data_IF_848571207491
#
_entry.id   IF_848571207491
#
_cell.length_a   1.000
_cell.length_b   1.000
_cell.length_c   1.000
_cell.angle_alpha   90.00
_cell.angle_beta   90.00
_cell.angle_gamma   90.00
#
_symmetry.space_group_name_H-M   'P 1'
#
loop_
_entity.id
_entity.type
_entity.pdbx_description
1 polymer ?
#
# COMPACT_ATOMS: atom_id res chain seq x y z
N UNK A 1 9.79 30.65 11.23
CA UNK A 1 8.19 29.87 10.22
C UNK A 1 9.13 28.91 9.17
N UNK A 2 10.33 29.27 8.68
CA UNK A 2 10.87 28.11 7.80
C UNK A 2 11.48 26.80 8.80
N UNK A 3 11.80 26.79 9.64
CA UNK A 3 12.18 25.78 10.92
C UNK A 3 10.98 25.27 10.92
N UNK A 4 10.16 25.71 11.21
CA UNK A 4 8.93 24.47 11.86
C UNK A 4 8.32 24.06 9.95
N UNK A 5 8.56 24.58 9.20
CA UNK A 5 8.37 24.05 8.08
C UNK A 5 8.99 22.68 7.28
N UNK A 6 10.10 22.53 7.86
CA UNK A 6 11.28 21.91 7.73
C UNK A 6 10.97 20.77 8.71
N UNK A 7 10.10 21.02 9.63
CA UNK A 7 9.79 19.91 10.95
C UNK A 7 8.91 18.94 10.39
N UNK A 8 8.07 20.00 9.99
CA UNK A 8 6.48 19.05 9.33
C UNK A 8 6.66 18.58 8.19
N UNK A 9 7.87 19.14 7.26
CA UNK A 9 7.63 18.19 6.18
C UNK A 9 7.56 16.67 5.94
N UNK A 10 6.66 15.93 5.24
CA UNK A 10 6.51 14.54 5.52
C UNK A 10 8.03 13.67 4.85
N UNK A 11 8.57 13.10 6.09
CA UNK A 11 9.87 12.02 5.25
C UNK A 11 9.55 11.27 4.20
N UNK A 12 8.32 11.22 4.09
CA UNK A 12 7.80 10.13 2.42
C UNK A 12 6.20 11.23 1.95
N UNK A 13 6.73 11.53 0.48
CA UNK A 13 5.71 12.11 -0.33
C UNK A 13 5.02 10.75 -1.25
N UNK A 14 3.87 11.41 -0.78
CA UNK A 14 2.40 10.12 -1.52
C UNK A 14 2.18 11.70 -2.72
N UNK A 15 2.55 10.75 -3.79
CA UNK A 15 1.73 11.52 -4.51
C UNK A 15 0.08 11.44 -5.20
N UNK A 16 -0.39 11.89 -5.34
CA UNK A 16 -2.09 11.69 -5.73
C UNK A 16 -1.92 10.89 -7.12
N UNK A 17 -2.74 10.36 -7.60
CA UNK A 17 -2.77 10.01 -8.83
C UNK A 17 -2.57 10.85 -10.02
N UNK A 18 -3.32 11.72 -10.04
CA UNK A 18 -3.60 12.86 -10.99
C UNK A 18 -3.20 14.63 -10.20
N UNK A 19 -2.80 15.43 -11.15
CA UNK A 19 -2.11 16.79 -10.19
C UNK A 19 -3.71 17.16 -10.15
N UNK A 20 -4.47 17.05 -10.50
CA UNK A 20 -6.07 17.21 -10.17
C UNK A 20 -6.69 15.87 -9.89
N UNK A 21 -7.96 15.79 -9.17
CA UNK A 21 -8.66 14.60 -8.86
C UNK A 21 -9.76 14.17 -10.57
N UNK A 22 -8.71 12.99 -10.62
CA UNK A 22 -10.06 13.04 -12.52
C UNK A 22 -11.18 12.40 -12.09
N UNK A 23 -11.28 11.88 -10.91
CA UNK A 23 -12.86 11.18 -10.72
C UNK A 23 -12.81 9.62 -11.06
N UNK A 24 -11.78 9.34 -11.81
CA UNK A 24 -11.53 7.73 -12.30
C UNK A 24 -10.36 6.86 -11.54
N UNK A 25 -10.88 6.11 -10.46
CA UNK A 25 -10.80 5.44 -9.40
C UNK A 25 -11.66 4.06 -9.44
N UNK A 26 -10.47 2.96 -9.33
CA UNK A 26 -10.72 1.55 -9.01
C UNK A 26 -9.95 0.95 -7.88
N UNK A 27 -10.96 -0.09 -6.87
CA UNK A 27 -10.61 -0.34 -6.19
C UNK A 27 -9.67 -1.68 -6.32
N UNK A 28 -10.04 -2.07 -7.48
CA UNK A 28 -8.99 -3.73 -8.18
C UNK A 28 -7.81 -3.23 -7.99
N UNK A 29 -7.28 -2.15 -8.24
CA UNK A 29 -5.58 -1.33 -8.62
C UNK A 29 -4.84 -2.15 -7.08
N UNK A 30 -5.90 -1.81 -6.03
CA UNK A 30 -5.15 -2.00 -4.93
C UNK A 30 -5.11 -3.81 -4.76
N UNK A 31 -6.38 -4.50 -4.84
CA UNK A 31 -6.59 -5.59 -4.97
C UNK A 31 -5.68 -6.66 -6.13
N UNK A 32 -5.22 -6.66 -6.80
CA UNK A 32 -4.42 -7.10 -7.96
C UNK A 32 -3.22 -6.93 -7.19
N UNK A 33 -2.94 -5.89 -6.91
CA UNK A 33 -1.21 -5.93 -5.76
C UNK A 33 -1.15 -6.71 -5.11
N UNK A 34 -2.33 -6.68 -3.67
CA UNK A 34 -2.66 -7.51 -2.55
C UNK A 34 -2.57 -8.96 -3.36
N UNK A 35 -3.02 -9.08 -4.30
CA UNK A 35 -2.88 -10.59 -5.06
C UNK A 35 -1.64 -11.02 -5.28
N UNK A 36 -0.90 -10.05 -5.89
CA UNK A 36 0.55 -10.24 -6.43
C UNK A 36 1.14 -11.04 -5.22
N UNK A 37 1.08 -9.60 -4.30
CA UNK A 37 2.31 -9.82 -2.83
C UNK A 37 1.87 -11.37 -2.31
N UNK A 38 0.41 -11.78 -2.21
CA UNK A 38 0.24 -13.23 -1.97
C UNK A 38 0.56 -14.25 -2.87
N UNK A 39 0.81 -13.79 -3.62
CA UNK A 39 1.52 -15.37 -5.36
C UNK A 39 3.13 -15.02 -4.89
N UNK A 40 3.65 -14.04 -4.28
CA UNK A 40 4.89 -14.10 -4.52
C UNK A 40 5.53 -14.57 -3.41
N UNK A 41 4.84 -14.60 -2.13
CA UNK A 41 4.82 -15.34 -0.92
C UNK A 41 4.93 -16.78 -1.23
N UNK A 42 3.66 -16.82 -1.61
CA UNK A 42 3.67 -18.20 -1.53
C UNK A 42 4.79 -19.05 -2.42
N UNK A 43 5.27 -18.28 -3.72
CA UNK A 43 6.20 -18.83 -4.28
C UNK A 43 7.56 -18.89 -3.67
N UNK A 44 7.96 -17.84 -3.05
CA UNK A 44 8.84 -17.84 -1.82
C UNK A 44 9.41 -19.25 -0.82
N UNK A 45 7.83 -19.73 0.00
CA UNK A 45 7.71 -20.37 0.49
C UNK A 45 8.38 -22.18 0.25
N UNK A 46 7.91 -21.84 -1.69
CA UNK A 46 7.99 -23.45 -2.11
C UNK A 46 9.40 -23.62 -2.57
N UNK A 47 9.71 -22.30 -2.95
CA UNK A 47 11.39 -22.45 -3.39
C UNK A 47 12.32 -22.19 -2.48
N UNK A 48 14.11 -23.13 -2.56
CA UNK A 48 15.03 -22.75 -1.57
C UNK A 48 16.02 -22.22 -1.88
N UNK A 49 15.79 -22.15 -3.28
CA UNK A 49 16.97 -20.98 -4.22
C UNK A 49 17.27 -19.44 -3.26
N UNK A 50 18.68 -19.31 -2.97
CA UNK A 50 18.86 -18.25 -2.66
C UNK A 50 18.73 -16.97 -3.78
N UNK A 51 18.87 -17.15 -4.67
CA UNK A 51 18.76 -16.18 -5.34
C UNK A 51 17.45 -15.97 -5.51
N UNK A 52 16.76 -16.75 -6.24
CA UNK A 52 15.06 -16.86 -5.92
C UNK A 52 14.35 -16.19 -5.20
N UNK A 53 14.83 -16.52 -3.94
CA UNK A 53 14.00 -15.86 -2.83
C UNK A 53 14.95 -14.31 -2.45
N UNK A 54 15.82 -14.11 -2.67
CA UNK A 54 15.98 -13.32 -2.83
C UNK A 54 15.58 -12.00 -3.92
N UNK A 55 15.04 -12.16 -4.49
CA UNK A 55 14.13 -11.49 -5.41
C UNK A 55 12.78 -11.29 -5.64
N UNK A 56 12.15 -12.64 -5.16
CA UNK A 56 10.71 -12.13 -3.92
C UNK A 56 10.71 -11.38 -3.21
N UNK A 57 11.57 -11.49 -2.77
CA UNK A 57 11.58 -10.42 -1.61
C UNK A 57 11.84 -9.14 -1.84
N UNK A 58 12.17 -8.68 -2.84
CA UNK A 58 12.40 -7.41 -3.57
C UNK A 58 10.80 -6.81 -4.49
N UNK A 59 10.60 -8.19 -5.19
CA UNK A 59 9.53 -7.99 -5.89
C UNK A 59 7.94 -7.78 -4.93
N UNK A 60 8.36 -8.39 -3.97
CA UNK A 60 7.11 -8.62 -2.90
C UNK A 60 7.05 -6.89 -2.25
N UNK A 61 8.12 -6.52 -2.07
CA UNK A 61 8.26 -5.16 -1.10
C UNK A 61 8.07 -3.96 -1.90
N UNK A 62 8.02 -3.97 -3.40
CA UNK A 62 7.78 -3.27 -4.55
C UNK A 62 5.92 -3.21 -4.44
N UNK A 63 5.60 -4.29 -4.72
CA UNK A 63 4.09 -4.87 -5.12
C UNK A 63 3.52 -4.45 -3.37
N UNK A 64 3.90 -4.67 -2.40
CA UNK A 64 3.69 -3.99 -1.18
C UNK A 64 3.13 -2.63 -0.81
N UNK A 65 4.47 -1.89 -1.61
CA UNK A 65 4.21 -0.59 -1.80
C UNK A 65 3.24 0.38 -2.68
N UNK A 66 2.95 -0.84 -3.76
CA UNK A 66 2.12 -0.04 -4.65
C UNK A 66 0.72 -0.26 -3.99
N UNK A 67 0.25 -1.59 -2.98
CA UNK A 67 -0.89 -1.64 -2.26
C UNK A 67 -1.59 -0.74 -1.72
N UNK A 68 -0.58 -0.08 -0.85
CA UNK A 68 -0.61 1.17 0.07
C UNK A 68 -0.70 2.41 -0.88
N UNK A 69 -0.11 2.95 -1.91
CA UNK A 69 -0.36 3.77 -3.03
C UNK A 69 -1.80 3.84 -3.31
N UNK A 70 -1.87 2.82 -3.79
CA UNK A 70 -3.36 2.74 -4.71
C UNK A 70 -4.60 2.70 -2.85
N UNK A 71 -4.36 2.35 -1.84
CA UNK A 71 -4.93 2.73 -1.12
C UNK A 71 -5.51 4.12 -0.31
N UNK A 72 -4.09 4.76 -0.80
CA UNK A 72 -3.78 6.00 -0.36
C UNK A 72 -4.68 6.91 -0.87
N UNK A 73 -4.58 6.66 -2.25
CA UNK A 73 -4.96 7.51 -3.64
C UNK A 73 -7.01 7.57 -3.13
N UNK A 74 -7.06 6.11 -3.48
CA UNK A 74 -8.54 6.41 -2.72
C UNK A 74 -8.67 6.83 -1.48
N UNK A 75 -8.11 7.10 -0.57
CA UNK A 75 -8.76 7.46 0.59
C UNK A 75 -8.47 9.10 0.58
N UNK A 76 -7.37 9.80 0.00
CA UNK A 76 -7.24 10.78 -0.11
C UNK A 76 -7.93 11.78 -0.90
N UNK A 77 -7.99 10.85 -2.00
CA UNK A 77 -8.95 11.68 -3.44
C UNK A 77 -10.48 11.19 -4.11
N UNK A 78 -10.66 9.88 -3.24
CA UNK A 78 -12.02 9.23 -4.07
C UNK A 78 -13.02 9.71 -2.73
N UNK A 79 -12.54 8.58 -1.50
CA UNK A 79 -13.05 9.16 -0.70
C UNK A 79 -13.54 10.19 -0.01
N UNK A 80 -15.18 10.55 0.26
CA UNK A 80 -15.87 12.33 0.70
C UNK A 80 -16.76 11.86 1.64
N UNK A 81 -17.07 12.87 2.46
CA UNK A 81 -18.19 12.81 3.85
C UNK A 81 -19.03 11.33 3.42
N UNK A 82 -20.00 11.73 2.71
CA UNK A 82 -21.00 10.66 2.15
C UNK A 82 -20.61 9.34 1.69
N UNK A 83 -19.52 8.89 1.59
CA UNK A 83 -18.68 8.01 1.60
C UNK A 83 -18.90 7.15 3.29
N UNK A 84 -18.09 8.37 4.12
CA UNK A 84 -17.80 7.79 5.33
C UNK A 84 -18.71 7.30 6.08
N UNK A 85 -20.47 8.46 5.40
CA UNK A 85 -21.83 7.91 6.75
C UNK A 85 -22.18 7.27 6.43
N UNK A 86 -22.21 6.44 4.62
CA UNK A 86 -22.55 5.26 4.60
C UNK A 86 -21.89 4.34 4.80
N UNK A 87 -20.31 4.24 4.72
CA UNK A 87 -19.73 3.05 5.24
C UNK A 87 -18.61 3.41 6.42
N UNK A 88 -19.55 3.21 7.51
CA UNK A 88 -18.35 3.82 8.89
C UNK A 88 -17.27 2.82 9.44
N UNK A 89 -17.38 2.37 8.79
CA UNK A 89 -16.12 0.96 9.21
C UNK A 89 -15.05 1.50 7.94
N UNK A 90 -15.02 2.04 6.70
CA UNK A 90 -13.96 2.82 5.81
C UNK A 90 -12.49 2.74 6.60
N UNK A 91 -12.60 3.69 7.65
CA UNK A 91 -11.26 4.24 8.29
C UNK A 91 -10.60 2.71 8.84
N UNK A 92 -11.20 1.83 9.67
CA UNK A 92 -10.98 0.92 9.98
C UNK A 92 -10.09 0.04 8.98
N UNK A 93 -11.12 -0.31 7.85
CA UNK A 93 -10.53 -1.33 7.09
C UNK A 93 -9.49 -1.00 6.08
N UNK A 94 -9.58 0.64 6.06
CA UNK A 94 -8.14 0.90 5.28
C UNK A 94 -6.58 0.92 6.49
N UNK A 95 -6.61 1.38 7.56
CA UNK A 95 -6.02 0.96 8.09
C UNK A 95 -5.65 -0.08 8.63
N UNK A 96 -6.25 -1.44 8.83
CA UNK A 96 -5.56 -2.88 8.78
C UNK A 96 -5.53 -3.16 7.49
N UNK A 97 -6.22 -2.64 6.51
CA UNK A 97 -5.39 -3.24 5.10
C UNK A 97 -3.52 -2.22 4.78
N UNK A 98 -3.75 -1.36 5.34
CA UNK A 98 -2.26 -0.75 4.80
C UNK A 98 -1.29 -1.51 6.11
N UNK A 99 -1.84 -1.52 7.40
CA UNK A 99 -0.75 -2.81 8.23
C UNK A 99 -1.00 -4.03 7.87
N UNK A 100 -1.56 -4.67 7.51
CA UNK A 100 -1.37 -5.91 6.93
C UNK A 100 -0.28 -5.70 5.68
N UNK A 101 -0.22 -5.23 4.48
CA UNK A 101 0.77 -4.99 3.72
C UNK A 101 2.59 -4.92 4.18
N UNK A 102 2.43 -4.00 5.55
CA UNK A 102 3.64 -3.93 6.34
C UNK A 102 4.03 -5.34 7.12
N UNK A 103 3.21 -5.95 7.41
CA UNK A 103 3.31 -7.46 8.42
C UNK A 103 3.62 -8.15 7.05
N UNK A 104 3.46 -8.06 5.94
CA UNK A 104 3.96 -9.66 4.96
C UNK A 104 5.37 -8.84 4.93
N UNK A 105 6.01 -7.70 4.81
CA UNK A 105 7.28 -7.30 4.52
C UNK A 105 7.88 -7.48 5.93
N UNK A 106 7.30 -7.73 6.76
CA UNK A 106 8.50 -8.38 8.01
C UNK A 106 8.81 -9.55 8.16
N UNK A 107 7.41 -10.61 8.14
CA UNK A 107 7.50 -12.09 7.92
C UNK A 107 8.54 -12.30 7.11
N UNK A 108 8.36 -12.43 5.50
CA UNK A 108 9.71 -12.88 4.72
C UNK A 108 11.28 -12.36 4.95
N UNK A 109 10.79 -11.07 5.78
CA UNK A 109 12.76 -10.48 6.06
C UNK A 109 13.25 -10.99 7.21
N UNK A 110 12.38 -11.48 8.41
CA UNK A 110 13.00 -12.16 9.44
C UNK A 110 12.76 -13.80 9.40
N UNK A 111 12.58 -14.51 8.01
CA UNK A 111 12.77 -15.72 7.49
C UNK A 111 14.24 -15.61 7.02
#
# INVERSE_FOLDING_TARGET
MRLLARLLEPRATVHAHCDLPCGVYDPAQARIEAESVKAICEKYQQNTDPEFRARAIDIKEQRSELVKHHLWVLWTDYFKPPHFEKYPQLNTLFNEATKRSEEHTSELQSQ
#
